data_IF_010774470919
#
_entry.id   IF_010774470919
#
_cell.length_a   1.000
_cell.length_b   1.000
_cell.length_c   1.000
_cell.angle_alpha   90.00
_cell.angle_beta   90.00
_cell.angle_gamma   90.00
#
_symmetry.space_group_name_H-M   'P 1'
#
loop_
_entity.id
_entity.type
_entity.pdbx_description
1 polymer ?
#
# COMPACT_ATOMS: atom_id res chain seq x y z
N UNK A 1 -5.27 -19.94 -9.29
CA UNK A 1 -5.32 -18.49 -8.81
C UNK A 1 -7.13 -17.81 -8.85
N UNK A 2 -7.35 -18.04 -10.28
CA UNK A 2 -9.17 -17.85 -9.87
C UNK A 2 -10.06 -19.15 -9.05
N UNK A 3 -10.83 -18.62 -8.33
CA UNK A 3 -11.97 -19.81 -7.48
C UNK A 3 -12.61 -20.48 -8.12
N UNK A 4 -13.18 -21.88 -7.82
CA UNK A 4 -13.57 -22.64 -8.27
C UNK A 4 -15.15 -22.07 -8.20
N UNK A 5 -15.47 -21.23 -6.81
CA UNK A 5 -16.87 -20.79 -6.66
C UNK A 5 -16.74 -19.36 -7.15
N UNK A 6 -15.98 -18.96 -8.27
CA UNK A 6 -15.99 -17.33 -8.48
C UNK A 6 -16.96 -16.26 -7.99
N UNK A 7 -17.93 -16.94 -8.88
CA UNK A 7 -19.06 -15.80 -9.19
C UNK A 7 -20.02 -15.80 -7.99
N UNK A 8 -20.36 -17.38 -7.76
CA UNK A 8 -20.90 -17.42 -6.09
C UNK A 8 -20.44 -16.77 -5.14
N UNK A 9 -19.19 -16.78 -4.85
CA UNK A 9 -18.28 -16.06 -3.88
C UNK A 9 -18.32 -14.48 -3.71
N UNK A 10 -17.97 -13.75 -5.36
CA UNK A 10 -18.58 -12.30 -5.27
C UNK A 10 -19.91 -12.16 -4.98
N UNK A 11 -20.70 -12.54 -5.48
CA UNK A 11 -22.16 -12.52 -4.92
C UNK A 11 -22.47 -12.07 -3.65
N UNK A 12 -21.78 -13.31 -2.88
CA UNK A 12 -22.11 -13.62 -1.39
C UNK A 12 -21.13 -12.19 -0.62
N UNK A 13 -20.01 -11.71 -1.07
CA UNK A 13 -19.45 -11.08 -0.41
C UNK A 13 -18.88 -9.64 -1.03
N UNK A 14 -19.72 -9.69 -2.14
CA UNK A 14 -19.12 -7.87 -2.74
C UNK A 14 -19.57 -6.83 -2.08
N UNK A 15 -20.96 -6.87 -1.27
CA UNK A 15 -21.25 -5.90 -0.51
C UNK A 15 -20.31 -5.42 0.36
N UNK A 16 -19.90 -6.62 1.07
CA UNK A 16 -18.86 -6.65 2.39
C UNK A 16 -17.68 -6.27 2.33
N UNK A 17 -17.09 -6.00 1.34
CA UNK A 17 -16.24 -6.06 0.68
C UNK A 17 -15.64 -4.92 0.11
N UNK A 18 -17.14 -4.58 -0.11
CA UNK A 18 -17.00 -2.75 -0.83
C UNK A 18 -16.80 -1.85 0.57
N UNK A 19 -17.53 -2.24 1.39
CA UNK A 19 -17.54 -1.49 2.68
C UNK A 19 -16.43 -1.32 2.82
N UNK A 20 -15.43 -2.97 3.54
CA UNK A 20 -14.22 -3.16 3.85
C UNK A 20 -13.24 -2.00 3.23
N UNK A 21 -13.75 -2.04 1.73
CA UNK A 21 -12.30 -1.56 0.95
C UNK A 21 -12.62 0.49 0.69
N UNK A 22 -13.89 0.30 1.05
CA UNK A 22 -14.55 1.99 1.23
C UNK A 22 -13.78 2.48 2.76
N UNK A 23 -14.21 1.96 3.70
CA UNK A 23 -13.36 2.02 5.08
C UNK A 23 -11.81 2.66 4.41
N UNK A 24 -11.41 0.90 4.57
CA UNK A 24 -9.72 0.86 4.64
C UNK A 24 -9.31 2.41 3.83
N UNK A 25 -9.61 2.65 2.34
CA UNK A 25 -9.87 3.39 1.51
C UNK A 25 -9.42 5.24 2.34
N UNK A 26 -10.56 5.04 2.78
CA UNK A 26 -10.78 6.45 3.66
C UNK A 26 -9.81 6.82 4.98
N UNK A 27 -9.57 5.89 6.04
CA UNK A 27 -8.97 5.88 6.83
C UNK A 27 -7.28 5.97 6.35
N UNK A 28 -6.84 5.27 4.76
CA UNK A 28 -5.54 5.67 4.80
C UNK A 28 -4.85 6.60 3.47
N UNK A 29 -5.75 7.03 2.88
CA UNK A 29 -5.87 8.51 1.74
C UNK A 29 -5.14 9.71 2.57
N UNK A 30 -4.35 9.62 1.92
CA UNK A 30 -3.82 11.12 2.12
C UNK A 30 -4.18 11.75 1.02
N UNK A 31 -3.64 13.56 1.43
CA UNK A 31 -3.97 14.31 0.32
C UNK A 31 -2.61 14.73 -0.34
N UNK A 32 -2.72 14.70 -1.60
CA UNK A 32 -1.62 14.93 -2.36
C UNK A 32 -0.65 16.43 -2.01
N UNK A 33 -1.97 17.47 -1.65
CA UNK A 33 -0.95 18.77 -0.92
C UNK A 33 -0.67 18.84 0.38
N UNK A 34 -0.63 17.55 1.09
CA UNK A 34 0.04 17.27 2.20
C UNK A 34 1.31 17.51 2.09
N UNK A 35 2.06 17.95 3.32
CA UNK A 35 3.29 18.63 4.02
C UNK A 35 4.25 16.45 3.43
N UNK A 36 5.33 16.30 3.23
CA UNK A 36 6.18 15.17 2.98
C UNK A 36 6.34 14.66 4.33
N UNK A 37 6.43 15.02 5.30
CA UNK A 37 6.64 15.05 6.66
C UNK A 37 5.79 14.75 7.53
N UNK A 38 4.28 15.11 6.93
CA UNK A 38 3.22 14.52 7.29
C UNK A 38 2.62 13.15 8.55
N UNK A 39 2.93 13.71 9.80
CA UNK A 39 2.49 11.93 10.50
C UNK A 39 1.64 11.50 9.90
N UNK A 40 0.82 11.46 9.51
CA UNK A 40 -0.66 11.22 8.49
C UNK A 40 -0.08 10.12 7.57
N UNK A 41 1.14 10.11 6.75
CA UNK A 41 1.66 8.75 6.15
C UNK A 41 2.51 8.22 6.52
N UNK A 42 2.83 8.10 7.53
CA UNK A 42 4.03 7.51 8.41
C UNK A 42 2.26 6.47 9.36
N UNK A 43 1.31 6.87 10.23
CA UNK A 43 0.11 6.43 10.30
C UNK A 43 -0.47 5.38 9.48
N UNK A 44 -0.76 5.95 8.06
CA UNK A 44 -1.53 4.97 6.86
C UNK A 44 -0.35 4.11 6.97
N UNK A 45 0.55 4.15 6.38
CA UNK A 45 1.77 3.04 6.06
C UNK A 45 1.79 1.82 7.28
N UNK A 46 1.91 2.40 8.37
CA UNK A 46 1.90 1.50 9.84
C UNK A 46 0.50 0.59 9.79
N UNK A 47 -0.37 1.65 9.42
CA UNK A 47 -1.97 0.76 9.43
C UNK A 47 -2.10 -0.20 8.16
N UNK A 48 -1.24 -0.14 7.20
CA UNK A 48 -1.45 -1.28 5.95
C UNK A 48 -0.44 -2.30 6.12
N UNK A 49 0.96 -1.51 6.42
CA UNK A 49 1.54 -2.66 7.28
C UNK A 49 1.00 -3.88 8.30
N UNK A 50 0.37 -3.70 9.13
CA UNK A 50 -0.36 -4.35 10.11
C UNK A 50 -0.87 -5.19 9.48
N UNK A 51 -1.75 -4.53 8.76
CA UNK A 51 -3.01 -5.89 7.60
C UNK A 51 -2.69 -6.23 7.03
N UNK A 52 -1.11 -6.06 6.61
CA UNK A 52 -0.56 -7.27 5.75
C UNK A 52 0.12 -8.03 6.48
N UNK A 53 0.56 -8.46 7.60
CA UNK A 53 1.48 -8.65 8.42
C UNK A 53 0.48 -9.68 9.12
N UNK A 54 -0.42 -9.23 9.83
CA UNK A 54 -1.57 -9.70 10.67
C UNK A 54 -1.95 -11.28 10.31
N UNK A 55 -1.69 -11.63 11.06
CA UNK A 55 -2.56 -13.40 11.00
C UNK A 55 -3.84 -13.62 11.19
N UNK A 56 -4.59 -12.52 11.63
CA UNK A 56 -6.12 -12.02 12.09
C UNK A 56 -6.59 -11.89 10.59
N UNK A 57 -5.74 -11.09 9.36
CA UNK A 57 -6.48 -10.48 8.33
C UNK A 57 -6.86 -11.60 7.63
N UNK A 58 -7.89 -11.66 6.93
CA UNK A 58 -8.58 -12.96 6.36
C UNK A 58 -7.41 -12.63 4.37
N UNK A 59 -7.60 -13.14 3.66
CA UNK A 59 -6.70 -12.99 2.22
C UNK A 59 -7.16 -11.59 1.70
N UNK A 60 -8.25 -11.44 1.57
CA UNK A 60 -9.20 -10.58 1.14
C UNK A 60 -8.46 -9.21 1.56
N UNK A 61 -8.72 -8.83 2.95
CA UNK A 61 -8.60 -7.95 3.52
C UNK A 61 -6.83 -7.54 3.19
N UNK A 62 -6.19 -8.35 3.37
CA UNK A 62 -4.36 -8.13 3.16
C UNK A 62 -4.14 -7.71 1.66
N UNK A 63 -4.62 -8.21 0.46
CA UNK A 63 -4.79 -7.99 -0.41
C UNK A 63 -5.56 -6.38 -1.12
N UNK A 64 -6.31 -5.90 -0.20
CA UNK A 64 -6.78 -4.81 -0.61
C UNK A 64 -5.84 -3.80 -0.08
N UNK A 65 -5.15 -4.24 1.03
CA UNK A 65 -4.22 -3.68 1.95
C UNK A 65 -3.16 -3.37 1.26
N UNK A 66 -2.69 -4.69 0.18
CA UNK A 66 -1.94 -4.39 -0.84
C UNK A 66 -1.95 -3.39 -1.91
N UNK A 67 -3.21 -3.18 -2.66
CA UNK A 67 -3.44 -1.97 -3.16
C UNK A 67 -3.40 -0.43 -3.09
N UNK A 68 -3.81 -1.54 -1.85
CA UNK A 68 -3.99 0.75 -1.08
C UNK A 68 -2.89 1.05 -0.66
N UNK A 69 -1.67 0.47 -0.12
CA UNK A 69 -0.23 0.16 -0.15
C UNK A 69 0.47 0.77 -1.60
N UNK A 70 -0.03 0.32 -2.66
CA UNK A 70 0.63 1.23 -3.70
C UNK A 70 -0.08 2.53 -4.34
N UNK A 71 -1.19 2.65 -4.28
CA UNK A 71 -2.00 3.95 -4.25
C UNK A 71 -1.33 4.74 -3.28
N UNK A 72 -0.95 4.12 -2.07
CA UNK A 72 -0.35 4.91 -1.03
C UNK A 72 1.22 5.31 -1.57
N UNK A 73 2.23 4.72 -1.72
CA UNK A 73 2.96 5.00 -2.69
C UNK A 73 3.27 5.78 -3.69
N UNK A 74 2.01 6.07 -4.74
CA UNK A 74 1.84 6.59 -5.79
C UNK A 74 1.55 8.15 -5.12
N UNK A 75 0.94 8.42 -4.24
CA UNK A 75 0.70 9.50 -3.82
C UNK A 75 1.44 10.04 -3.10
N UNK A 76 2.55 9.37 -2.52
CA UNK A 76 3.81 9.90 -1.26
C UNK A 76 4.71 10.54 -2.70
N UNK A 77 4.97 9.54 -3.35
CA UNK A 77 6.15 10.09 -4.52
C UNK A 77 5.41 10.71 -5.18
N UNK A 78 4.31 11.27 -5.99
CA UNK A 78 4.06 12.41 -5.97
C UNK A 78 4.22 14.09 -5.05
N UNK A 79 4.05 13.55 -3.93
CA UNK A 79 4.17 14.52 -2.60
C UNK A 79 5.61 15.11 -2.38
N UNK A 80 6.39 14.11 -2.84
CA UNK A 80 8.11 13.89 -2.89
C UNK A 80 7.87 14.66 -3.98
N UNK A 81 7.82 14.68 -4.95
CA UNK A 81 7.71 15.43 -6.47
C UNK A 81 7.69 16.99 -6.52
N UNK A 82 6.30 17.08 -5.75
CA UNK A 82 5.58 18.40 -5.39
C UNK A 82 6.97 18.96 -4.24
N UNK A 83 7.35 18.30 -2.99
CA UNK A 83 8.47 19.39 -2.27
C UNK A 83 9.68 19.20 -2.67
N UNK A 84 10.16 18.29 -3.58
CA UNK A 84 11.27 18.62 -4.37
C UNK A 84 11.57 19.86 -5.44
N UNK A 85 10.09 20.34 -6.39
CA UNK A 85 9.82 21.19 -7.39
C UNK A 85 10.56 22.56 -6.63
N UNK A 86 9.79 22.53 -4.82
CA UNK A 86 9.54 23.82 -4.20
C UNK A 86 11.24 23.96 -3.50
N UNK A 87 11.95 22.88 -3.61
CA UNK A 87 13.40 22.76 -2.90
C UNK A 87 13.30 22.55 -1.64
N UNK A 88 12.27 21.86 -1.01
CA UNK A 88 12.37 21.67 -0.11
C UNK A 88 12.93 20.41 0.63
N UNK A 89 13.73 19.55 -0.77
CA UNK A 89 14.45 18.33 -0.08
C UNK A 89 15.37 18.37 -1.53
N UNK A 90 16.93 17.75 -1.10
CA UNK A 90 17.70 17.87 -1.90
C UNK A 90 17.69 16.68 -2.82
N UNK A 91 18.28 16.59 -4.17
CA UNK A 91 18.09 15.73 -5.08
C UNK A 91 19.97 14.81 -5.15
N UNK A 92 20.24 14.28 -3.85
CA UNK A 92 21.25 12.56 -4.21
C UNK A 92 21.05 12.28 -5.53
N UNK A 93 22.48 11.76 -6.13
CA UNK A 93 22.59 10.88 -7.23
C UNK A 93 21.61 9.92 -7.31
N UNK A 94 21.37 9.20 -8.08
CA UNK A 94 19.96 7.60 -7.61
C UNK A 94 19.22 7.18 -6.50
N UNK A 95 19.34 8.93 -5.90
CA UNK A 95 17.87 8.64 -5.14
C UNK A 95 16.95 9.07 -5.64
N UNK A 96 15.85 8.27 -6.07
CA UNK A 96 14.89 8.73 -6.48
C UNK A 96 13.49 8.83 -5.63
N UNK A 97 12.43 9.08 -5.91
CA UNK A 97 11.25 9.73 -5.70
C UNK A 97 10.64 8.27 -4.80
N UNK A 98 10.55 7.30 -5.16
CA UNK A 98 10.43 5.86 -4.77
C UNK A 98 11.42 4.99 -3.69
N UNK A 99 12.70 5.82 -3.41
CA UNK A 99 13.42 5.67 -2.62
C UNK A 99 13.19 6.15 -1.72
N UNK A 100 13.15 7.41 -1.67
CA UNK A 100 12.65 8.23 -0.03
C UNK A 100 11.48 7.58 0.40
N UNK A 101 10.06 7.05 -0.27
CA UNK A 101 9.05 6.88 -0.38
C UNK A 101 9.32 5.45 0.61
N UNK A 102 10.23 4.65 0.09
CA UNK A 102 10.58 3.03 0.77
C UNK A 102 11.40 3.40 1.90
N UNK A 103 12.03 4.46 1.69
CA UNK A 103 12.31 4.69 3.20
C UNK A 103 11.84 5.14 4.44
N UNK A 104 10.58 5.89 3.88
CA UNK A 104 9.59 6.27 4.84
C UNK A 104 8.47 4.90 5.15
N UNK A 105 8.25 4.29 4.34
CA UNK A 105 7.99 2.95 5.34
C UNK A 105 8.73 2.15 5.74
N UNK A 106 10.06 2.03 5.34
CA UNK A 106 10.68 1.06 5.83
C UNK A 106 11.21 2.13 7.49
N UNK A 107 10.72 3.30 7.66
CA UNK A 107 11.04 3.64 9.78
C UNK A 107 9.30 3.82 10.26
N UNK A 108 8.22 2.88 9.37
CA UNK A 108 7.26 2.96 10.71
C UNK A 108 7.16 1.28 10.89
N UNK A 109 8.56 0.37 10.53
CA UNK A 109 8.73 -0.90 11.25
C UNK A 109 9.77 -0.78 12.00
N UNK A 110 8.75 -1.60 13.29
CA UNK A 110 9.46 -1.68 14.67
C UNK A 110 10.56 -2.71 14.53
N UNK A 111 11.49 -1.95 15.26
CA UNK A 111 12.99 -3.17 15.55
C UNK A 111 14.47 -2.63 14.56
N UNK A 112 15.54 -3.20 15.20
CA UNK A 112 16.88 -2.29 14.42
C UNK A 112 17.46 -3.46 14.05
N UNK A 113 16.65 -4.21 13.33
CA UNK A 113 17.88 -6.33 13.17
C UNK A 113 18.20 -6.07 11.84
N UNK A 114 18.97 -5.54 11.31
CA UNK A 114 19.55 -5.53 9.63
C UNK A 114 18.68 -5.23 8.35
N UNK A 115 19.11 -3.74 8.81
CA UNK A 115 18.52 -2.66 7.42
C UNK A 115 18.54 -3.30 6.06
N UNK A 116 19.56 -4.54 5.61
CA UNK A 116 19.33 -5.45 3.95
C UNK A 116 18.15 -5.98 4.31
N UNK A 117 17.49 -7.26 5.01
CA UNK A 117 16.87 -8.10 5.10
C UNK A 117 15.34 -7.31 4.57
N UNK A 118 15.31 -6.48 5.69
CA UNK A 118 14.57 -5.78 5.72
C UNK A 118 13.42 -4.98 4.76
N UNK A 119 14.75 -4.26 3.98
CA UNK A 119 14.65 -3.54 2.21
C UNK A 119 13.94 -4.44 1.32
N UNK A 120 14.97 -5.47 1.18
CA UNK A 120 14.19 -6.87 0.49
C UNK A 120 12.80 -7.20 0.96
N UNK A 121 12.24 -7.20 1.86
CA UNK A 121 11.29 -7.55 2.40
C UNK A 121 9.99 -6.29 2.09
N UNK A 122 10.40 -5.43 2.24
CA UNK A 122 9.66 -3.93 1.43
C UNK A 122 9.51 -3.97 0.10
N UNK A 123 10.63 -4.51 -0.43
CA UNK A 123 10.83 -4.61 -1.84
C UNK A 123 9.62 -5.36 -2.42
N UNK A 124 9.77 -6.84 -1.54
CA UNK A 124 8.43 -8.02 -2.03
C UNK A 124 7.14 -7.66 -1.52
N UNK A 125 6.81 -6.86 -1.02
CA UNK A 125 5.57 -6.46 -0.52
C UNK A 125 5.08 -5.28 -1.69
N UNK A 126 6.23 -4.64 -2.09
CA UNK A 126 5.99 -3.75 -3.33
C UNK A 126 5.50 -4.56 -4.89
N UNK A 127 6.32 -5.74 -4.84
CA UNK A 127 6.25 -6.84 -5.99
C UNK A 127 4.62 -7.78 -5.76
N UNK A 128 4.70 -7.82 -4.86
CA UNK A 128 2.78 -8.31 -4.50
C UNK A 128 2.01 -7.41 -4.55
N UNK A 129 2.32 -6.56 -3.89
CA UNK A 129 0.79 -5.18 -4.41
C UNK A 129 0.76 -4.76 -5.95
N UNK A 130 2.14 -4.55 -6.26
CA UNK A 130 1.69 -4.69 -8.05
C UNK A 130 0.91 -5.72 -8.39
N UNK A 131 1.13 -6.79 -8.23
CA UNK A 131 0.60 -7.93 -9.15
C UNK A 131 -1.04 -8.31 -8.37
N UNK A 132 -1.08 -7.88 -7.16
CA UNK A 132 -2.59 -7.17 -6.46
C UNK A 132 -3.34 -6.50 -7.59
N UNK A 133 -2.65 -5.39 -7.79
CA UNK A 133 -3.24 -4.45 -8.30
C UNK A 133 -3.36 -3.96 -9.95
N UNK A 134 -2.18 -5.26 -10.39
CA UNK A 134 -2.51 -5.89 -12.09
C UNK A 134 -3.75 -6.34 -12.09
N UNK A 135 -3.92 -7.78 -11.36
CA UNK A 135 -5.15 -8.90 -11.28
C UNK A 135 -6.52 -8.16 -10.77
N UNK A 136 -6.11 -6.86 -10.16
CA UNK A 136 -7.56 -6.04 -9.75
C UNK A 136 -8.20 -5.25 -11.29
N UNK A 137 -7.37 -4.93 -11.91
CA UNK A 137 -7.62 -3.96 -13.38
C UNK A 137 -7.94 -2.74 -12.49
N UNK A 138 -9.76 -2.52 -13.22
CA UNK A 138 -10.02 -1.11 -12.95
C UNK A 138 -11.32 -1.34 -11.40
N UNK A 139 -11.30 -2.54 -11.13
CA UNK A 139 -11.76 -2.30 -9.63
C UNK A 139 -11.16 -3.84 -8.68
N UNK A 140 -10.45 -2.94 -7.08
CA UNK A 140 -10.20 -3.50 -6.56
C UNK A 140 -11.24 -5.04 -6.22
N UNK A 141 -12.62 -5.06 -6.30
CA UNK A 141 -13.53 -6.12 -5.86
C UNK A 141 -13.25 -7.35 -6.95
N UNK A 142 -12.64 -7.28 -8.03
CA UNK A 142 -12.45 -8.04 -8.96
C UNK A 142 -11.48 -9.56 -8.14
N UNK A 143 -10.49 -8.84 -6.74
CA UNK A 143 -9.61 -9.67 -6.14
C UNK A 143 -10.62 -10.66 -5.56
N UNK A 144 -12.13 -10.78 -5.47
CA UNK A 144 -12.12 -11.73 -5.02
C UNK A 144 -12.54 -12.87 -5.34
N UNK A 145 -12.55 -12.81 -7.24
CA UNK A 145 -12.21 -13.84 -8.09
C UNK A 145 -11.31 -15.31 -7.30
N UNK A 146 -10.64 -14.50 -7.40
CA UNK A 146 -9.03 -15.14 -6.57
C UNK A 146 -9.14 -15.50 -5.59
N UNK A 147 -8.09 -16.93 -5.33
CA UNK A 147 -7.99 -17.64 -3.98
C UNK A 147 -6.39 -17.74 -4.07
#
# INVERSE_FOLDING_TARGET
LVRQDAMFFFAVNSQHAQVYWASLSKETNISSNTNCFDPAIITSFRKLDHIITSKESSPIMSRFAYIQLMRLFDTVEEIINSSRQLGLIYRAAGYRNASIALDIYMSVQEGYTNSGYRRRQLLERKRTGRRWRQLAGPSPLFLLVYS
#
